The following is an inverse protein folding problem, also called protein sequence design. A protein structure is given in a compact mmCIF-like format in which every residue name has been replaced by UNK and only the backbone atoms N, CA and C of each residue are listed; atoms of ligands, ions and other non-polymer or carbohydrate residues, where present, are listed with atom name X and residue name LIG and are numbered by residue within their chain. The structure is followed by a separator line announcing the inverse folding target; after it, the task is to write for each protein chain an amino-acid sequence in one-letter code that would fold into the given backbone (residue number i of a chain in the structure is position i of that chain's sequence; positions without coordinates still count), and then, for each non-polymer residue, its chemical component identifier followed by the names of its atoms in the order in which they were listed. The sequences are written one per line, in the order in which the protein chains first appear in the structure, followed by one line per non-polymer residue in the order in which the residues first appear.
data_IF_492814759616
#
_entry.id   IF_492814759616
#
_cell.length_a   1.000
_cell.length_b   1.000
_cell.length_c   1.000
_cell.angle_alpha   90.00
_cell.angle_beta   90.00
_cell.angle_gamma   90.00
#
_symmetry.space_group_name_H-M   'P 1'
#
loop_
_entity.id
_entity.type
_entity.pdbx_description
1 polymer ?
#
# COMPACT_ATOMS: atom_id res chain seq x y z
N UNK A 1 -27.70 -0.58 -1.78
CA UNK A 1 -26.72 -0.13 -3.34
C UNK A 1 -25.42 -1.36 -3.67
N UNK A 2 -25.25 -1.45 -4.60
CA UNK A 2 -23.78 -2.51 -4.88
C UNK A 2 -22.69 -1.83 -4.66
N UNK A 3 -21.93 -2.41 -4.09
CA UNK A 3 -20.38 -2.18 -3.60
C UNK A 3 -19.80 -2.22 -4.77
N UNK A 4 -19.66 -0.77 -5.91
CA UNK A 4 -18.89 -0.68 -6.03
C UNK A 4 -17.49 -0.33 -5.49
N UNK A 5 -16.37 -1.42 -5.63
CA UNK A 5 -15.45 -1.39 -4.88
C UNK A 5 -14.83 -0.11 -5.72
N UNK A 6 -13.88 0.94 -4.06
CA UNK A 6 -13.07 2.38 -4.73
C UNK A 6 -12.11 1.78 -5.87
N UNK A 7 -12.41 2.88 -7.01
CA UNK A 7 -11.20 2.56 -7.81
C UNK A 7 -9.69 2.58 -7.39
N UNK A 8 -9.84 3.44 -6.47
CA UNK A 8 -8.28 3.38 -5.40
C UNK A 8 -7.93 2.25 -4.47
N UNK A 9 -7.28 1.13 -4.31
CA UNK A 9 -6.51 0.58 -3.22
C UNK A 9 -5.52 0.78 -2.47
N UNK A 10 -5.59 1.53 -1.66
CA UNK A 10 -4.39 2.12 -0.90
C UNK A 10 -3.90 0.80 -0.22
N UNK A 11 -2.44 0.91 -1.10
CA UNK A 11 -1.81 -0.63 -0.46
C UNK A 11 -0.80 -0.07 0.68
N UNK A 12 -0.96 -0.70 2.21
CA UNK A 12 -0.17 -0.52 3.60
C UNK A 12 0.79 -1.59 4.07
N UNK A 13 0.70 -1.14 5.06
CA UNK A 13 1.71 -2.79 5.92
C UNK A 13 1.63 -2.30 7.47
N UNK A 14 1.83 -3.24 8.24
CA UNK A 14 2.57 -3.25 10.01
C UNK A 14 3.70 -2.67 9.88
N UNK A 15 4.33 -2.14 8.94
CA UNK A 15 5.65 -1.43 9.00
C UNK A 15 6.45 -1.27 7.99
N UNK A 16 7.41 -0.39 8.23
CA UNK A 16 8.54 -0.20 7.48
C UNK A 16 9.31 -1.90 6.72
N UNK A 17 9.57 -1.75 5.32
CA UNK A 17 10.43 -3.05 5.01
C UNK A 17 9.70 -4.31 5.07
N UNK A 18 8.20 -4.44 5.43
CA UNK A 18 7.15 -5.46 4.78
C UNK A 18 6.87 -6.08 3.84
N UNK A 19 7.26 -5.47 2.66
CA UNK A 19 7.04 -6.18 1.46
C UNK A 19 6.19 -5.55 0.60
N UNK A 20 5.50 -4.05 0.87
CA UNK A 20 4.67 -3.50 0.19
C UNK A 20 4.75 -3.77 -1.18
N UNK A 21 6.14 -2.89 -1.78
CA UNK A 21 6.39 -2.81 -2.98
C UNK A 21 6.09 -4.32 -3.85
N UNK A 22 6.54 -5.66 -3.08
CA UNK A 22 6.08 -6.84 -3.72
C UNK A 22 5.07 -7.19 -3.50
N UNK A 23 4.15 -6.93 -3.15
CA UNK A 23 2.96 -6.96 -2.41
C UNK A 23 1.81 -6.35 -4.06
N UNK A 24 2.19 -5.08 -3.86
CA UNK A 24 1.57 -3.82 -4.55
C UNK A 24 1.64 -4.50 -6.62
N UNK A 25 3.07 -5.29 -6.52
CA UNK A 25 3.26 -5.96 -7.83
C UNK A 25 2.40 -7.12 -7.84
N UNK A 26 2.28 -7.71 -6.63
CA UNK A 26 1.24 -9.19 -6.58
C UNK A 26 -0.32 -8.87 -7.31
N UNK A 27 -0.65 -7.71 -6.49
CA UNK A 27 -2.14 -7.63 -6.50
C UNK A 27 -2.02 -6.96 -7.92
N UNK A 28 -0.92 -6.21 -8.47
CA UNK A 28 -1.11 -5.70 -9.66
C UNK A 28 -1.45 -7.05 -10.93
N UNK A 29 -0.50 -7.81 -10.64
CA UNK A 29 -0.36 -9.00 -11.61
C UNK A 29 -2.26 -9.84 -11.16
N UNK A 30 -2.51 -9.92 -10.37
CA UNK A 30 -3.97 -10.44 -9.41
C UNK A 30 -5.06 -9.50 -10.50
N UNK A 31 -4.99 -8.55 -10.85
CA UNK A 31 -5.97 -7.77 -11.45
C UNK A 31 -5.90 -7.48 -12.34
N UNK A 32 -4.55 -7.60 -13.27
CA UNK A 32 -4.46 -8.07 -14.34
C UNK A 32 -4.79 -8.92 -15.01
N UNK A 33 -4.67 -10.13 -14.61
CA UNK A 33 -4.92 -11.32 -15.37
C UNK A 33 -6.38 -11.64 -14.72
N UNK A 34 -7.12 -10.52 -14.46
CA UNK A 34 -8.92 -10.69 -14.24
C UNK A 34 -9.00 -9.74 -15.20
N UNK A 35 -8.37 -8.87 -15.93
CA UNK A 35 -9.07 -8.08 -17.71
C UNK A 35 -9.02 -6.90 -17.07
N UNK A 36 -8.67 -6.52 -15.87
CA UNK A 36 -8.49 -4.90 -15.32
C UNK A 36 -7.68 -4.02 -16.00
N UNK A 37 -7.64 -2.95 -16.51
CA UNK A 37 -6.72 -1.86 -16.75
C UNK A 37 -6.05 -1.18 -15.50
N UNK A 38 -4.93 -2.06 -15.00
CA UNK A 38 -4.22 -1.52 -13.34
C UNK A 38 -3.05 -0.47 -13.77
N UNK A 39 -3.35 0.42 -12.94
CA UNK A 39 -1.54 1.30 -12.48
C UNK A 39 -1.27 1.49 -11.35
N UNK A 40 -0.42 1.34 -10.98
CA UNK A 40 0.98 1.56 -9.31
C UNK A 40 0.88 3.08 -9.28
N UNK A 41 0.59 3.63 -8.42
CA UNK A 41 0.85 4.79 -7.70
C UNK A 41 1.62 4.97 -6.04
N UNK A 42 2.69 5.70 -6.06
CA UNK A 42 3.22 5.41 -4.72
C UNK A 42 2.51 7.08 -4.44
N UNK A 43 2.47 6.98 -3.07
CA UNK A 43 1.76 8.29 -1.88
C UNK A 43 2.93 9.64 -2.40
N UNK A 44 4.26 9.06 -1.54
CA UNK A 44 5.72 9.37 -1.34
C UNK A 44 6.28 8.88 -1.41
N UNK A 45 7.40 9.12 -2.02
CA UNK A 45 9.20 8.47 -2.39
C UNK A 45 10.01 9.26 -1.14
N UNK A 46 10.63 8.56 -0.18
CA UNK A 46 12.05 9.08 0.08
C UNK A 46 12.90 8.36 -0.20
N UNK A 47 13.88 8.94 0.01
CA UNK A 47 15.52 8.56 -0.03
C UNK A 47 15.77 8.58 -1.23
N UNK A 48 15.61 9.22 -2.24
CA UNK A 48 15.42 9.18 -3.44
C UNK A 48 15.84 10.50 -4.22
N UNK A 49 16.39 10.29 -5.96
CA UNK A 49 16.54 11.65 -6.05
C UNK A 49 15.92 11.27 -7.78
N UNK A 50 15.24 12.47 -8.26
CA UNK A 50 14.53 12.01 -9.81
C UNK A 50 13.53 11.11 -10.09
N UNK A 51 13.89 9.79 -9.83
CA UNK A 51 12.96 8.96 -10.13
C UNK A 51 12.66 7.81 -8.74
N UNK A 52 11.39 7.07 -8.53
CA UNK A 52 10.58 6.62 -7.21
C UNK A 52 11.16 4.89 -7.55
N UNK A 53 12.39 4.51 -7.06
CA UNK A 53 12.70 3.29 -6.96
C UNK A 53 11.62 2.21 -6.74
N UNK A 54 10.42 2.58 -6.27
CA UNK A 54 9.15 1.48 -5.52
C UNK A 54 8.67 1.74 -6.78
N UNK A 55 8.08 2.83 -7.85
CA UNK A 55 8.12 2.93 -9.08
C UNK A 55 8.51 2.28 -9.57
N UNK A 56 10.19 2.37 -9.95
CA UNK A 56 10.20 1.53 -10.76
C UNK A 56 10.91 -0.11 -10.57
N UNK A 57 10.24 -0.67 -9.21
CA UNK A 57 10.62 -1.59 -8.68
C UNK A 57 9.01 -2.74 -9.67
N UNK A 58 8.20 -2.00 -8.96
CA UNK A 58 6.82 -2.22 -9.45
C UNK A 58 6.49 -2.61 -11.27
N UNK A 59 7.31 -1.78 -11.97
CA UNK A 59 7.56 -1.82 -13.74
C UNK A 59 8.36 -3.29 -13.76
N UNK A 60 9.49 -3.43 -12.76
CA UNK A 60 10.67 -4.70 -13.21
C UNK A 60 9.38 -5.60 -13.10
N UNK A 61 8.83 -5.79 -11.32
CA UNK A 61 8.12 -7.24 -10.87
C UNK A 61 6.71 -7.55 -11.63
N UNK A 62 6.71 -6.86 -12.46
CA UNK A 62 5.21 -7.27 -13.40
C UNK A 62 5.56 -6.91 -14.91
N UNK A 63 7.01 -6.82 -15.15
CA UNK A 63 7.34 -6.49 -16.27
C UNK A 63 6.48 -5.98 -17.46
N UNK A 64 6.19 -4.91 -16.65
CA UNK A 64 5.77 -4.08 -17.31
C UNK A 64 6.88 -2.56 -17.80
N UNK A 65 6.67 -2.00 -19.26
CA UNK A 65 7.76 -1.09 -19.27
C UNK A 65 7.32 0.47 -18.70
N UNK A 66 7.95 0.91 -18.33
CA UNK A 66 8.25 2.46 -17.72
C UNK A 66 6.55 3.23 -18.84
N UNK A 67 5.95 3.73 -18.21
CA UNK A 67 4.51 4.40 -18.64
C UNK A 67 4.91 5.98 -18.98
N UNK A 68 4.09 6.51 -19.61
CA UNK A 68 4.08 7.98 -19.59
C UNK A 68 3.62 8.30 -18.33
N UNK A 69 2.87 8.26 -18.03
CA UNK A 69 2.32 8.56 -16.21
C UNK A 69 3.62 8.59 -15.58
N UNK A 70 4.35 7.61 -15.54
CA UNK A 70 5.48 7.70 -14.67
C UNK A 70 6.77 8.93 -15.17
N UNK A 71 6.78 9.38 -16.05
CA UNK A 71 8.26 10.48 -16.94
C UNK A 71 6.94 11.86 -16.18
N UNK A 72 5.57 11.82 -16.20
CA UNK A 72 4.40 13.00 -15.71
C UNK A 72 4.64 13.17 -14.61
N UNK A 73 5.08 12.57 -13.82
CA UNK A 73 5.20 12.50 -12.53
C UNK A 73 3.96 12.29 -11.75
N UNK A 74 2.68 11.35 -12.29
CA UNK A 74 1.44 11.06 -11.54
C UNK A 74 1.56 9.49 -10.78
N UNK A 75 2.74 8.93 -11.47
CA UNK A 75 2.90 7.67 -10.49
C UNK A 75 3.52 8.18 -9.16
N UNK A 76 4.12 9.16 -9.02
CA UNK A 76 4.71 9.42 -7.46
C UNK A 76 4.96 10.92 -7.63
N UNK A 77 3.94 11.76 -7.16
CA UNK A 77 4.18 13.29 -7.66
C UNK A 77 5.10 13.21 -6.09
N UNK A 78 5.04 13.24 -5.30
CA UNK A 78 6.39 13.66 -4.23
C UNK A 78 7.60 12.52 -3.79
N UNK A 79 9.14 12.97 -4.67
CA UNK A 79 9.88 12.18 -4.11
C UNK A 79 10.91 13.45 -3.55
N UNK A 80 11.41 13.06 -2.33
CA UNK A 80 12.41 13.45 -1.58
C UNK A 80 13.50 12.85 -1.21
N UNK A 81 14.64 13.81 -0.73
CA UNK A 81 16.03 13.40 -0.70
C UNK A 81 16.26 12.57 0.27
N UNK A 82 15.63 12.51 1.32
CA UNK A 82 16.23 11.96 2.56
C UNK A 82 15.16 10.47 2.67
N UNK A 83 16.10 9.44 3.43
CA UNK A 83 15.42 8.66 3.53
C UNK A 83 15.04 8.35 5.08
N UNK A 84 13.69 8.78 5.21
CA UNK A 84 12.58 9.37 6.60
C UNK A 84 11.99 9.03 6.32
N UNK A 85 10.85 9.40 7.12
CA UNK A 85 8.85 9.27 6.99
C UNK A 85 8.79 10.53 6.58
N UNK A 86 7.73 10.19 5.54
CA UNK A 86 7.19 11.72 4.50
C UNK A 86 7.16 13.27 4.82
N UNK A 87 6.71 13.73 6.13
CA UNK A 87 6.35 14.83 6.74
C UNK A 87 8.23 15.19 6.85
N UNK A 88 9.24 13.88 7.39
CA UNK A 88 11.25 15.11 7.83
C UNK A 88 11.71 15.16 6.68
N UNK A 89 11.46 13.98 6.42
CA UNK A 89 11.56 14.09 4.29
C UNK A 89 11.72 15.48 3.60
N UNK A 90 10.56 15.64 3.40
CA UNK A 90 10.32 17.05 3.02
C UNK A 90 10.52 18.19 3.90
N UNK A 91 10.36 18.05 5.08
CA UNK A 91 10.86 19.63 5.38
C UNK A 91 12.55 19.48 5.42
N UNK A 92 13.42 18.66 5.58
CA UNK A 92 14.69 18.37 5.11
C UNK A 92 14.74 19.40 3.63
N UNK A 93 13.89 18.52 2.70
CA UNK A 93 14.18 19.19 1.99
C UNK A 93 13.36 20.97 1.29
N UNK A 94 12.93 21.19 2.12
CA UNK A 94 12.27 22.42 2.61
C UNK A 94 11.10 22.69 1.60
N UNK A 95 10.08 21.80 1.52
CA UNK A 95 9.25 21.59 0.67
C UNK A 95 8.22 21.28 1.73
N UNK A 96 6.46 20.49 1.70
CA UNK A 96 5.64 20.25 2.20
C UNK A 96 4.72 19.35 1.70
N UNK A 97 4.33 18.41 2.09
CA UNK A 97 3.33 17.48 0.67
C UNK A 97 1.84 18.50 1.28
N UNK A 98 0.98 18.91 -0.05
CA UNK A 98 0.48 18.73 -0.56
C UNK A 98 -0.58 17.77 -0.68
N UNK A 99 -1.86 16.96 -0.13
CA UNK A 99 -2.69 15.79 -0.25
C UNK A 99 -2.84 16.26 -1.77
N UNK A 100 -3.83 17.60 -2.28
CA UNK A 100 -4.31 17.51 -3.50
C UNK A 100 -3.64 17.47 -4.68
N UNK A 101 -2.38 17.68 -4.59
CA UNK A 101 -1.74 16.78 -5.95
C UNK A 101 -1.66 15.59 -5.83
N UNK A 102 -1.80 14.48 -5.04
CA UNK A 102 -1.65 13.15 -5.13
C UNK A 102 -2.63 13.12 -5.24
N UNK A 103 -3.93 13.53 -5.22
CA UNK A 103 -5.81 13.66 -5.51
C UNK A 103 -5.38 13.56 -6.71
N UNK A 104 -4.95 14.84 -7.94
CA UNK A 104 -4.88 15.46 -8.53
C UNK A 104 -4.29 14.37 -9.61
N UNK A 105 -3.19 14.04 -9.03
CA UNK A 105 -2.50 12.55 -9.71
C UNK A 105 -3.49 11.65 -9.78
N UNK A 106 -4.32 10.95 -9.03
CA UNK A 106 -5.26 9.97 -8.81
C UNK A 106 -6.00 10.39 -9.88
N UNK A 107 -6.77 11.04 -10.25
CA UNK A 107 -8.05 11.13 -10.67
C UNK A 107 -7.14 11.63 -11.99
N UNK A 108 -6.14 11.85 -12.38
CA UNK A 108 -5.85 11.92 -13.97
C UNK A 108 -5.80 10.90 -14.23
N UNK A 109 -4.97 9.62 -13.30
CA UNK A 109 -5.08 7.88 -13.35
C UNK A 109 -6.42 7.83 -13.95
N UNK A 110 -7.23 7.56 -13.23
CA UNK A 110 -8.65 7.49 -13.36
C UNK A 110 -9.29 8.12 -14.91
N UNK A 111 -9.28 9.16 -15.10
CA UNK A 111 -10.11 9.86 -16.00
C UNK A 111 -9.21 9.20 -17.61
N UNK A 112 -8.11 9.13 -17.01
CA UNK A 112 -6.72 8.06 -18.50
C UNK A 112 -7.56 6.52 -18.39
N UNK A 113 -8.42 6.11 -17.89
CA UNK A 113 -9.69 4.98 -17.80
C UNK A 113 -8.80 3.52 -17.32
N UNK A 114 -7.86 3.84 -16.52
CA UNK A 114 -7.79 3.08 -15.36
C UNK A 114 -8.52 2.38 -14.30
N UNK A 115 -8.76 1.19 -14.59
CA UNK A 115 -10.10 0.53 -13.66
C UNK A 115 -9.92 0.48 -12.11
N UNK A 116 -8.53 0.54 -12.14
CA UNK A 116 -7.66 0.07 -10.48
C UNK A 116 -6.17 0.93 -10.57
N UNK A 117 -6.04 1.68 -8.97
CA UNK A 117 -4.77 2.33 -8.79
C UNK A 117 -4.69 2.16 -7.37
N UNK A 118 -3.98 1.34 -7.78
CA UNK A 118 -2.76 1.04 -6.32
C UNK A 118 -2.00 1.42 -6.10
N UNK A 119 -2.85 2.15 -4.96
CA UNK A 119 -1.67 3.36 -4.05
C UNK A 119 -1.08 3.01 -3.20
N UNK A 120 0.09 2.84 -2.92
CA UNK A 120 1.40 2.48 -1.89
C UNK A 120 1.71 3.45 -1.04
N UNK A 121 1.58 3.15 -0.18
CA UNK A 121 1.98 4.45 1.09
C UNK A 121 3.00 3.72 1.36
N UNK A 122 3.53 5.03 2.47
CA UNK A 122 5.22 5.32 2.87
C UNK A 122 5.16 5.03 4.18
N UNK A 123 5.69 3.79 4.66
CA UNK A 123 5.69 3.00 5.92
C UNK A 123 4.11 2.14 6.39
N UNK A 124 3.61 2.72 7.17
CA UNK A 124 2.26 2.14 8.00
C UNK A 124 1.31 3.12 8.50
N UNK A 125 0.04 2.58 8.92
CA UNK A 125 -0.98 3.46 8.76
C UNK A 125 -1.13 4.82 9.65
N UNK A 126 0.30 4.64 10.80
CA UNK A 126 -0.10 5.90 11.70
C UNK A 126 1.82 7.25 11.02
N UNK A 127 2.01 6.54 10.03
CA UNK A 127 2.82 7.43 9.90
C UNK A 127 2.63 9.11 9.25
N UNK A 128 3.15 9.87 9.63
CA UNK A 128 3.10 11.07 9.13
C UNK A 128 3.51 11.81 7.94
N UNK A 129 2.10 11.86 7.04
CA UNK A 129 2.96 12.29 5.45
C UNK A 129 2.86 14.09 5.86
N UNK A 130 2.13 14.61 6.90
CA UNK A 130 2.26 16.34 7.58
C UNK A 130 2.37 15.86 8.93
N UNK A 131 2.87 17.09 9.79
CA UNK A 131 3.00 17.30 11.51
C UNK A 131 2.11 16.67 12.35
N UNK A 132 0.66 16.85 11.29
CA UNK A 132 -1.28 17.33 11.83
C UNK A 132 -1.39 16.23 11.14
N UNK A 133 -1.13 15.50 9.94
CA UNK A 133 -1.80 14.57 9.12
C UNK A 133 -1.03 13.14 8.89
N UNK A 134 -1.55 12.03 9.66
CA UNK A 134 -1.70 10.60 9.27
C UNK A 134 -1.95 10.12 7.82
N UNK A 135 -1.38 8.59 7.77
CA UNK A 135 -1.33 8.54 6.53
C UNK A 135 -2.71 7.50 6.75
N UNK A 136 -3.33 7.22 7.98
CA UNK A 136 -4.94 7.23 8.50
C UNK A 136 -6.00 8.27 8.14
N UNK A 137 -5.49 9.06 8.30
CA UNK A 137 -6.56 10.31 7.95
C UNK A 137 -6.38 10.50 6.39
N UNK A 138 -5.44 10.36 5.48
CA UNK A 138 -5.85 10.44 4.21
C UNK A 138 -6.90 9.04 4.17
N UNK A 139 -6.59 7.91 4.28
CA UNK A 139 -7.41 6.98 3.73
C UNK A 139 -8.79 7.21 4.49
N UNK A 140 -8.96 7.47 5.17
CA UNK A 140 -10.25 7.39 5.95
C UNK A 140 -11.05 8.72 5.52
N UNK A 141 -10.15 9.94 5.15
CA UNK A 141 -10.87 11.51 4.51
C UNK A 141 -11.10 10.81 2.87
N UNK A 142 -10.44 10.02 2.28
CA UNK A 142 -11.19 9.68 0.78
C UNK A 142 -11.94 8.09 0.97
N UNK A 143 -12.01 7.73 1.65
CA UNK A 143 -12.89 6.20 1.82
C UNK A 143 -12.24 5.42 1.19
N UNK A 144 -11.04 5.64 0.82
CA UNK A 144 -10.13 4.60 0.64
C UNK A 144 -10.08 3.13 1.13
N UNK A 145 -10.98 1.66 0.65
CA UNK A 145 -9.94 0.43 1.24
C UNK A 145 -8.91 0.49 0.86
N UNK A 146 -8.16 -0.72 1.83
CA UNK A 146 -6.92 -1.36 2.17
C UNK A 146 -6.54 -2.51 1.83
N UNK A 147 -5.13 -2.73 1.34
CA UNK A 147 -4.32 -3.77 1.06
C UNK A 147 -3.68 -3.59 2.30
N UNK A 148 -3.73 -4.76 3.54
CA UNK A 148 -2.59 -4.36 4.35
C UNK A 148 -1.37 -5.91 4.41
N UNK A 149 -0.09 -5.26 4.09
CA UNK A 149 0.84 -6.06 4.17
C UNK A 149 1.29 -6.56 5.78
N UNK A 150 1.22 -7.99 5.90
CA UNK A 150 1.57 -8.40 7.19
C UNK A 150 2.38 -9.77 6.53
N UNK A 151 3.37 -10.42 7.42
CA UNK A 151 4.39 -11.05 7.45
C UNK A 151 4.40 -12.27 8.64
N UNK A 152 5.00 -13.50 8.18
CA UNK A 152 4.98 -14.32 9.30
C UNK A 152 6.38 -14.48 10.55
N UNK A 153 6.85 -13.06 10.17
CA UNK A 153 7.95 -12.83 11.44
C UNK A 153 7.38 -12.26 13.02
N UNK A 154 7.70 -12.78 13.63
CA UNK A 154 7.27 -12.66 15.78
C UNK A 154 7.27 -11.41 15.69
N UNK A 155 5.84 -11.15 16.40
CA UNK A 155 5.72 -9.80 16.30
C UNK A 155 4.23 -9.12 15.56
N UNK A 156 4.31 -10.11 14.52
CA UNK A 156 3.48 -9.64 13.51
C UNK A 156 1.95 -9.44 13.42
N UNK A 157 1.66 -10.67 14.14
CA UNK A 157 0.40 -11.23 15.13
C UNK A 157 0.07 -9.63 15.54
N UNK A 158 0.82 -9.04 16.62
CA UNK A 158 0.03 -7.68 17.15
C UNK A 158 0.12 -6.90 16.32
N UNK A 159 0.79 -6.23 15.66
CA UNK A 159 1.08 -5.59 14.78
C UNK A 159 -0.20 -5.63 13.62
N UNK A 160 -0.75 -6.54 13.46
CA UNK A 160 -1.51 -6.25 12.11
C UNK A 160 -3.05 -6.47 12.91
N UNK A 161 -3.07 -6.90 14.14
CA UNK A 161 -4.42 -6.52 15.00
C UNK A 161 -4.42 -5.17 15.55
N UNK A 162 -3.55 -4.54 16.17
CA UNK A 162 -3.50 -3.39 16.36
C UNK A 162 -4.05 -1.80 14.99
N UNK A 163 -3.18 -2.63 13.47
CA UNK A 163 -3.65 -2.24 12.43
C UNK A 163 -5.11 -2.24 11.90
N UNK A 164 -5.97 -3.25 12.17
CA UNK A 164 -7.39 -4.10 11.98
C UNK A 164 -8.01 -3.12 12.91
N UNK A 165 -7.47 -3.13 14.21
CA UNK A 165 -8.74 -1.94 15.71
C UNK A 165 -8.43 -0.71 15.10
N UNK A 166 -7.91 -0.48 14.44
CA UNK A 166 -7.17 0.96 14.11
C UNK A 166 -8.59 1.41 12.51
N UNK A 167 -8.04 0.48 11.25
CA UNK A 167 -8.99 0.50 10.73
C UNK A 167 -10.28 0.80 11.55
N UNK A 168 -11.22 -0.49 12.28
CA UNK A 168 -12.12 -0.35 12.65
C UNK A 168 -12.65 0.57 13.43
N UNK A 169 -11.85 1.50 14.35
CA UNK A 169 -11.75 2.28 15.03
C UNK A 169 -12.02 3.65 13.86
N UNK A 170 -11.20 3.67 12.90
CA UNK A 170 -11.39 4.87 11.65
C UNK A 170 -12.59 4.58 10.71
N UNK A 171 -12.92 3.43 10.94
CA UNK A 171 -13.68 2.88 9.23
C UNK A 171 -13.35 2.36 7.93
N UNK A 172 -12.53 2.14 8.08
CA UNK A 172 -11.33 2.55 7.09
C UNK A 172 -11.78 0.54 6.63
N UNK A 173 -12.47 0.79 5.47
CA UNK A 173 -12.09 -0.54 4.98
C UNK A 173 -11.17 -1.53 4.69
N UNK A 174 -10.74 -2.91 4.97
CA UNK A 174 -9.78 -3.85 4.94
C UNK A 174 -10.40 -4.42 3.75
N UNK A 175 -10.16 -4.25 2.53
CA UNK A 175 -10.25 -5.26 1.40
C UNK A 175 -9.72 -6.59 1.52
N UNK A 176 -8.56 -6.61 1.99
CA UNK A 176 -7.59 -7.70 2.00
C UNK A 176 -6.19 -7.36 3.20
N UNK A 177 -5.98 -8.75 3.67
CA UNK A 177 -4.50 -8.82 4.02
C UNK A 177 -3.85 -9.60 2.99
N UNK A 178 -2.21 -9.04 2.57
CA UNK A 178 -1.48 -9.88 2.37
C UNK A 178 -0.34 -10.01 3.04
N UNK A 179 -0.37 -11.51 2.98
CA UNK A 179 0.55 -11.89 4.02
C UNK A 179 1.92 -12.80 3.59
N UNK A 180 3.15 -11.81 3.14
CA UNK A 180 4.34 -11.89 3.26
C UNK A 180 5.06 -13.02 3.68
N UNK A 181 5.42 -14.07 2.71
CA UNK A 181 6.61 -15.15 3.28
C UNK A 181 7.82 -14.73 3.42
N UNK A 182 7.97 -13.69 3.24
CA UNK A 182 9.18 -12.94 4.02
C UNK A 182 8.91 -12.28 4.77
N UNK A 183 10.42 -11.60 6.05
CA UNK A 183 11.92 -12.49 5.84
C UNK A 183 11.68 -13.98 6.08
N UNK A 184 12.15 -14.80 5.34
CA UNK A 184 12.14 -16.12 5.77
C UNK A 184 12.22 -16.66 7.43
N UNK A 185 11.05 -17.53 8.32
CA UNK A 185 11.17 -17.56 9.27
C UNK A 185 10.51 -19.23 9.88
N UNK A 186 10.76 -19.13 10.85
CA UNK A 186 10.88 -20.99 11.13
C UNK A 186 9.06 -21.02 10.35
N UNK A 187 8.69 -22.29 9.79
CA UNK A 187 7.69 -22.78 9.14
C UNK A 187 6.43 -23.38 10.08
N UNK A 188 6.31 -23.53 11.46
CA UNK A 188 5.72 -23.81 12.21
C UNK A 188 5.10 -22.43 12.21
N UNK A 189 6.29 -21.09 12.78
CA UNK A 189 5.67 -19.93 12.92
C UNK A 189 4.63 -19.16 11.96
N UNK A 190 5.54 -19.44 10.72
CA UNK A 190 4.53 -19.02 9.37
C UNK A 190 3.35 -19.17 9.18
N UNK A 191 3.29 -20.85 9.36
CA UNK A 191 2.02 -21.55 9.15
C UNK A 191 1.19 -21.16 10.49
N UNK A 192 1.74 -20.82 11.65
CA UNK A 192 0.49 -20.62 12.92
C UNK A 192 0.43 -19.17 12.96
N UNK A 193 1.09 -18.18 12.77
CA UNK A 193 0.30 -16.90 12.26
C UNK A 193 -0.06 -16.56 11.51
N UNK A 194 -0.68 -17.70 9.99
CA UNK A 194 -1.19 -17.21 9.03
C UNK A 194 -2.97 -18.33 9.89
N UNK A 195 -2.51 -19.42 10.39
CA UNK A 195 -3.86 -19.87 11.05
C UNK A 195 -4.56 -18.73 11.77
N UNK A 196 -3.86 -18.23 12.90
CA UNK A 196 -4.33 -17.31 14.01
C UNK A 196 -4.90 -16.43 13.23
N UNK A 197 -4.57 -15.43 12.03
CA UNK A 197 -4.71 -14.47 11.21
C UNK A 197 -5.96 -14.94 10.69
N UNK A 198 -6.53 -16.18 10.16
CA UNK A 198 -7.97 -16.49 9.42
C UNK A 198 -8.85 -16.92 10.37
N UNK A 199 -8.27 -17.47 11.34
CA UNK A 199 -9.64 -17.23 12.66
C UNK A 199 -9.64 -16.01 13.19
N UNK A 200 -8.85 -14.92 13.35
CA UNK A 200 -9.04 -13.31 13.69
C UNK A 200 -9.94 -12.71 12.46
N UNK A 201 -9.77 -13.34 11.34
CA UNK A 201 -10.32 -12.28 10.49
C UNK A 201 -12.15 -12.98 10.12
N UNK A 202 -12.17 -14.44 10.30
CA UNK A 202 -13.51 -15.30 10.27
C UNK A 202 -14.29 -14.29 11.38
N UNK A 203 -13.51 -14.38 12.63
CA UNK A 203 -14.47 -13.47 13.71
C UNK A 203 -15.08 -12.34 13.82
N UNK A 204 -14.14 -11.10 13.04
CA UNK A 204 -14.00 -9.83 13.19
C UNK A 204 -14.12 -8.95 11.72
N UNK A 205 -13.99 -9.54 10.41
CA UNK A 205 -13.55 -8.82 9.47
C UNK A 205 -14.26 -10.10 8.37
N UNK A 206 -15.21 -10.57 8.61
CA UNK A 206 -15.71 -11.41 7.75
C UNK A 206 -15.56 -11.22 6.29
N UNK A 207 -15.54 -10.50 5.86
CA UNK A 207 -15.46 -9.47 4.26
C UNK A 207 -14.20 -9.55 3.89
N UNK A 208 -12.90 -9.60 4.80
CA UNK A 208 -11.60 -9.21 4.61
C UNK A 208 -10.95 -10.47 4.27
N UNK A 209 -10.51 -10.28 2.37
CA UNK A 209 -9.80 -11.56 1.90
C UNK A 209 -8.49 -11.57 2.42
N UNK A 210 -7.69 -12.83 2.75
CA UNK A 210 -6.30 -13.17 3.17
C UNK A 210 -5.50 -13.69 2.09
N UNK A 211 -4.23 -12.99 1.56
CA UNK A 211 -3.96 -13.69 -0.03
C UNK A 211 -2.33 -13.84 0.78
N UNK A 212 -2.18 -15.79 0.06
CA UNK A 212 -0.96 -15.54 0.80
C UNK A 212 -0.16 -15.04 -0.52
N UNK A 213 1.30 -14.06 -0.76
CA UNK A 213 1.80 -14.14 -1.63
C UNK A 213 2.79 -14.69 -1.77
N UNK A 214 2.90 -15.12 -3.31
CA UNK A 214 3.98 -16.45 -3.38
C UNK A 214 5.29 -15.89 -3.37
N UNK A 215 6.29 -16.54 -2.76
CA UNK A 215 7.36 -16.50 -3.10
C UNK A 215 7.68 -15.93 -4.55
N UNK A 216 8.36 -15.04 -4.59
CA UNK A 216 8.73 -14.41 -6.13
C UNK A 216 10.20 -14.40 -6.41
N UNK A 217 10.89 -15.22 -7.14
CA UNK A 217 12.10 -15.27 -7.94
C UNK A 217 12.55 -13.82 -8.15
#
# INVERSE_FOLDING_TARGET
MPIIPSKVLFVTGIGTNIGKTYATAFLFDKLFESGQKVITQKLVQTGCVGASEDIEAHRRLTGYPTMEEDGLGLTCPYIFSYPASPHFAAEIDGKRVDCKIIDQATETLLSRGYDRVLLEGAGGLMVPITKDYLTADFIADRDYPIALVTSGRLGSINHTLLNLELCRHRGIPVESIVYNLYPAEDDRIIANTLDYLRFYLHKYHPDTQLMVMPERN
#
